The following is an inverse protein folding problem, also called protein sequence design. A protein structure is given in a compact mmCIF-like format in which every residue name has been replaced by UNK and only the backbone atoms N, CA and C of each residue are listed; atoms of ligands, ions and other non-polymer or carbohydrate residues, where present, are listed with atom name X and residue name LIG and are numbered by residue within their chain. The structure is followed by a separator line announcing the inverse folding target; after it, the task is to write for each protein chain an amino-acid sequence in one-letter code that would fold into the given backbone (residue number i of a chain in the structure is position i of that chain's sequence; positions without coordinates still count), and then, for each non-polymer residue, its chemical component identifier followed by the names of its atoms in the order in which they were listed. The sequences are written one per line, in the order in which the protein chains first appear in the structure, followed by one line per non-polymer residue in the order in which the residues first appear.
data_IF_540976276034
#
_entry.id   IF_540976276034
#
_cell.length_a   1.000
_cell.length_b   1.000
_cell.length_c   1.000
_cell.angle_alpha   90.00
_cell.angle_beta   90.00
_cell.angle_gamma   90.00
#
_symmetry.space_group_name_H-M   'P 1'
#
loop_
_entity.id
_entity.type
_entity.pdbx_description
1 polymer ?
#
# COMPACT_ATOMS: atom_id res chain seq x y z
N UNK A 1 -0.44 6.02 -27.49
CA UNK A 1 -1.05 7.09 -27.29
C UNK A 1 -0.40 8.19 -25.84
N UNK A 2 0.32 7.44 -25.12
CA UNK A 2 1.27 7.92 -23.62
C UNK A 2 2.71 8.54 -24.66
N UNK A 3 2.24 8.23 -25.38
CA UNK A 3 3.91 8.79 -25.98
C UNK A 3 3.77 10.47 -26.46
N UNK A 4 2.69 10.82 -26.87
CA UNK A 4 1.79 11.91 -27.14
C UNK A 4 1.66 12.97 -26.31
N UNK A 5 1.39 12.71 -25.46
CA UNK A 5 0.89 13.07 -24.02
C UNK A 5 1.97 13.74 -23.85
N UNK A 6 3.49 13.24 -23.52
CA UNK A 6 4.57 13.77 -23.19
C UNK A 6 5.17 14.47 -23.80
N UNK A 7 5.08 14.59 -25.12
CA UNK A 7 6.04 15.80 -26.01
C UNK A 7 4.99 17.10 -25.85
N UNK A 8 4.08 16.87 -25.94
CA UNK A 8 2.71 18.16 -26.26
C UNK A 8 2.94 19.00 -24.59
N UNK A 9 3.23 18.14 -23.67
CA UNK A 9 3.96 18.38 -22.03
C UNK A 9 5.13 19.16 -22.12
N UNK A 10 6.20 18.98 -23.00
CA UNK A 10 7.17 19.25 -22.81
C UNK A 10 7.12 20.74 -23.86
N UNK A 11 6.36 20.79 -25.03
CA UNK A 11 6.25 21.81 -25.84
C UNK A 11 5.43 23.02 -24.87
N UNK A 12 4.77 22.62 -23.88
CA UNK A 12 4.16 23.53 -23.17
C UNK A 12 4.58 23.94 -22.28
N UNK A 13 5.67 23.19 -21.50
CA UNK A 13 6.83 23.72 -20.45
C UNK A 13 7.88 24.45 -21.06
N UNK A 14 8.39 24.28 -22.51
CA UNK A 14 9.15 24.95 -22.92
C UNK A 14 8.26 26.37 -23.38
N UNK A 15 7.26 26.43 -23.98
CA UNK A 15 6.56 27.71 -23.86
C UNK A 15 6.14 28.57 -22.87
N UNK A 16 5.65 27.75 -21.84
CA UNK A 16 5.41 28.51 -20.19
C UNK A 16 6.70 29.47 -20.41
N UNK A 17 8.27 28.63 -20.35
CA UNK A 17 9.17 29.04 -19.98
C UNK A 17 9.93 29.97 -20.76
N UNK A 18 9.22 30.40 -22.15
CA UNK A 18 9.92 31.54 -23.13
C UNK A 18 8.84 32.22 -22.71
N UNK A 19 7.49 32.15 -22.26
CA UNK A 19 6.50 32.98 -22.09
C UNK A 19 6.67 33.98 -20.91
N UNK A 20 7.11 32.91 -20.04
CA UNK A 20 7.87 33.86 -18.41
C UNK A 20 9.03 34.50 -18.65
N UNK A 21 9.76 34.31 -19.62
CA UNK A 21 10.99 34.78 -19.63
C UNK A 21 11.11 36.04 -21.06
N UNK A 22 9.99 36.51 -21.65
CA UNK A 22 9.24 37.11 -22.35
C UNK A 22 8.62 38.22 -21.42
N UNK A 23 7.93 37.84 -20.75
CA UNK A 23 7.23 38.63 -19.38
C UNK A 23 7.51 39.60 -18.49
N UNK A 24 8.84 38.90 -18.21
CA UNK A 24 9.46 39.47 -17.16
C UNK A 24 10.95 40.85 -17.59
N UNK A 25 10.59 41.74 -17.06
CA UNK A 25 11.47 43.39 -17.13
C UNK A 25 12.54 42.86 -16.45
N UNK A 26 12.87 42.56 -15.14
CA UNK A 26 14.34 42.09 -14.65
C UNK A 26 14.44 40.51 -14.77
N UNK A 27 16.20 40.32 -15.02
CA UNK A 27 16.16 39.00 -15.21
C UNK A 27 16.25 38.34 -13.93
N UNK A 28 15.80 37.08 -14.37
CA UNK A 28 15.92 36.04 -13.59
C UNK A 28 17.19 35.77 -12.91
N UNK A 29 17.61 35.19 -11.63
CA UNK A 29 18.25 35.15 -11.21
C UNK A 29 19.19 33.56 -11.57
N UNK A 30 20.28 33.52 -11.92
CA UNK A 30 21.38 32.23 -12.89
C UNK A 30 20.81 30.99 -12.56
N UNK A 31 20.91 30.98 -10.84
CA UNK A 31 20.28 29.78 -10.33
C UNK A 31 18.71 29.71 -10.66
N UNK A 32 18.13 29.98 -10.30
CA UNK A 32 16.76 30.03 -10.74
C UNK A 32 16.54 29.53 -12.15
N UNK A 33 17.21 30.18 -13.02
CA UNK A 33 17.54 29.71 -14.74
C UNK A 33 17.98 28.13 -14.70
N UNK A 34 19.12 27.81 -14.07
CA UNK A 34 19.73 26.96 -13.99
C UNK A 34 19.14 25.88 -13.53
N UNK A 35 18.07 25.79 -12.74
CA UNK A 35 17.42 25.16 -11.52
C UNK A 35 15.98 24.45 -13.10
N UNK A 36 15.42 25.58 -13.27
CA UNK A 36 14.57 25.43 -14.11
C UNK A 36 14.88 24.19 -15.86
N UNK A 37 16.24 24.92 -16.18
CA UNK A 37 16.65 23.87 -17.21
C UNK A 37 16.90 22.44 -17.02
N UNK A 38 17.24 22.34 -15.49
CA UNK A 38 17.28 20.89 -14.67
C UNK A 38 16.63 20.44 -15.21
N UNK A 39 15.62 20.89 -14.81
CA UNK A 39 14.00 19.95 -14.69
C UNK A 39 14.08 19.53 -16.41
N UNK A 40 13.96 20.80 -17.16
CA UNK A 40 13.97 20.15 -18.49
C UNK A 40 14.99 19.08 -18.78
N UNK A 41 16.38 18.93 -18.52
CA UNK A 41 17.68 18.22 -18.69
C UNK A 41 17.31 16.61 -18.32
N UNK A 42 16.65 16.68 -17.07
CA UNK A 42 16.25 15.81 -15.98
C UNK A 42 14.68 14.70 -16.80
N UNK A 43 14.02 15.76 -17.77
CA UNK A 43 13.03 15.18 -18.01
C UNK A 43 13.26 14.46 -19.45
N UNK A 44 14.20 15.14 -20.30
CA UNK A 44 15.05 14.89 -21.65
C UNK A 44 15.57 13.46 -21.38
N UNK A 45 16.34 13.42 -20.49
CA UNK A 45 17.34 11.96 -20.51
C UNK A 45 16.01 10.93 -19.91
N UNK A 46 15.30 11.32 -19.24
CA UNK A 46 13.85 9.97 -19.16
C UNK A 46 13.48 9.84 -20.28
N UNK A 47 13.32 10.23 -21.20
CA UNK A 47 12.92 10.01 -22.93
C UNK A 47 14.05 9.61 -23.41
N UNK A 48 15.19 9.97 -23.34
CA UNK A 48 16.28 8.91 -24.09
C UNK A 48 15.65 7.91 -23.86
N UNK A 49 15.91 7.13 -24.78
CA UNK A 49 15.81 5.18 -25.22
C UNK A 49 14.10 4.82 -24.83
N UNK A 50 13.13 5.99 -25.19
CA UNK A 50 11.71 5.39 -24.61
C UNK A 50 10.71 5.90 -26.14
N UNK A 51 11.23 7.06 -26.63
CA UNK A 51 10.38 7.26 -27.77
C UNK A 51 11.33 7.77 -29.04
N UNK A 52 10.69 7.40 -30.25
CA UNK A 52 11.17 7.11 -31.23
C UNK A 52 11.79 8.59 -31.93
N UNK A 53 12.79 9.67 -31.12
CA UNK A 53 13.33 10.63 -31.37
C UNK A 53 14.30 10.14 -31.61
N UNK A 54 15.05 10.52 -32.88
CA UNK A 54 16.60 11.02 -33.36
C UNK A 54 17.11 11.45 -32.32
N UNK A 55 18.15 10.31 -31.54
CA UNK A 55 19.09 10.10 -30.52
C UNK A 55 20.09 11.36 -30.32
N UNK A 56 20.45 12.08 -31.48
CA UNK A 56 21.20 12.45 -31.92
C UNK A 56 21.06 14.27 -31.89
N UNK A 57 19.50 14.76 -31.66
CA UNK A 57 19.27 15.75 -31.62
C UNK A 57 18.85 15.92 -30.35
N UNK A 58 18.08 14.76 -29.76
CA UNK A 58 18.32 14.95 -27.93
C UNK A 58 19.44 15.09 -27.38
N UNK A 59 20.36 14.37 -27.95
CA UNK A 59 21.70 14.42 -27.38
C UNK A 59 22.44 16.14 -27.23
N UNK A 60 21.98 16.60 -29.09
CA UNK A 60 22.61 17.59 -28.99
C UNK A 60 22.08 18.92 -28.14
N UNK A 61 20.86 18.62 -27.56
CA UNK A 61 20.52 19.74 -26.75
C UNK A 61 20.75 19.68 -25.46
N UNK A 62 21.16 18.06 -24.66
CA UNK A 62 21.34 18.26 -23.79
C UNK A 62 22.93 18.64 -23.37
N UNK A 63 23.65 18.24 -24.63
CA UNK A 63 24.97 19.02 -24.39
C UNK A 63 25.18 20.11 -24.49
N UNK A 64 24.04 20.79 -25.18
CA UNK A 64 24.00 22.76 -25.18
C UNK A 64 23.70 22.95 -23.61
N UNK A 65 22.75 22.20 -23.44
CA UNK A 65 22.16 22.76 -21.81
C UNK A 65 23.28 22.27 -20.58
N UNK A 66 24.02 21.48 -21.16
CA UNK A 66 24.88 20.66 -19.77
C UNK A 66 26.10 21.52 -20.17
N UNK A 67 26.26 22.13 -21.26
CA UNK A 67 27.60 23.37 -21.43
C UNK A 67 27.27 24.57 -20.90
N UNK A 68 25.80 24.89 -20.80
CA UNK A 68 25.46 26.20 -19.87
C UNK A 68 25.93 26.05 -18.32
N UNK A 69 25.15 24.84 -17.73
CA UNK A 69 25.37 24.28 -16.57
C UNK A 69 26.65 24.55 -15.93
N UNK A 70 27.66 23.65 -16.34
CA UNK A 70 29.28 24.04 -16.59
C UNK A 70 29.84 24.92 -16.02
N UNK A 71 29.32 26.45 -16.87
CA UNK A 71 29.78 27.66 -16.67
C UNK A 71 31.07 28.21 -17.56
N UNK A 72 30.98 28.11 -18.84
CA UNK A 72 32.23 28.27 -19.56
C UNK A 72 32.53 29.55 -19.97
N UNK A 73 31.38 30.81 -19.85
CA UNK A 73 31.26 32.37 -19.59
C UNK A 73 31.59 32.33 -18.81
N UNK A 74 33.15 33.72 -18.79
CA UNK A 74 33.09 34.74 -17.52
C UNK A 74 32.38 35.91 -17.34
N UNK A 75 31.33 35.68 -18.40
CA UNK A 75 30.07 36.82 -19.06
C UNK A 75 28.92 36.79 -18.29
N UNK A 76 28.59 36.41 -17.04
CA UNK A 76 27.51 36.66 -16.98
C UNK A 76 26.31 36.97 -18.12
N UNK A 77 26.29 38.17 -18.19
CA UNK A 77 25.35 38.97 -19.32
C UNK A 77 25.37 38.01 -20.62
N UNK A 78 26.30 37.52 -21.03
CA UNK A 78 26.50 36.97 -21.97
C UNK A 78 25.63 35.19 -22.25
N UNK A 79 25.78 34.21 -20.93
CA UNK A 79 25.64 33.35 -20.43
C UNK A 79 24.26 33.49 -20.32
N UNK A 80 23.75 34.69 -19.84
CA UNK A 80 22.10 35.00 -19.86
C UNK A 80 21.49 35.19 -21.22
N UNK A 81 22.15 35.67 -21.85
CA UNK A 81 21.55 35.55 -23.82
C UNK A 81 21.63 34.68 -23.98
N UNK A 82 22.46 33.96 -24.25
CA UNK A 82 22.73 32.15 -25.02
C UNK A 82 21.92 31.30 -24.24
N UNK A 83 21.13 31.44 -23.10
CA UNK A 83 20.22 30.65 -22.01
C UNK A 83 19.28 31.19 -22.84
N UNK A 84 18.70 32.37 -23.24
CA UNK A 84 17.28 32.82 -23.47
C UNK A 84 17.54 32.40 -24.84
N UNK A 85 18.84 32.18 -25.67
CA UNK A 85 18.74 32.01 -27.07
C UNK A 85 18.31 30.38 -27.17
N UNK A 86 18.23 29.47 -26.12
CA UNK A 86 18.75 28.32 -26.56
C UNK A 86 17.16 27.80 -25.76
N UNK A 87 16.35 28.41 -25.30
CA UNK A 87 14.99 28.66 -24.52
C UNK A 87 14.09 29.01 -26.34
N UNK A 88 14.51 30.13 -26.96
CA UNK A 88 13.61 29.87 -27.81
C UNK A 88 13.99 28.97 -29.22
N UNK A 89 15.23 28.52 -29.33
CA UNK A 89 15.63 27.98 -30.06
C UNK A 89 14.63 26.25 -30.10
N UNK A 90 15.16 26.21 -28.79
CA UNK A 90 14.74 25.12 -28.37
C UNK A 90 13.14 24.95 -28.50
N UNK A 91 12.05 26.33 -28.15
CA UNK A 91 10.65 25.58 -28.24
C UNK A 91 10.60 26.22 -30.17
N UNK A 92 11.25 26.66 -30.71
CA UNK A 92 10.93 26.71 -32.32
C UNK A 92 10.97 25.29 -32.66
N UNK A 93 12.41 24.08 -32.12
CA UNK A 93 12.52 22.66 -32.68
C UNK A 93 11.43 22.04 -31.97
N UNK A 94 10.95 22.66 -31.16
CA UNK A 94 9.80 21.18 -30.06
C UNK A 94 8.65 21.14 -31.24
N UNK A 95 8.34 23.03 -31.59
CA UNK A 95 6.88 23.08 -32.28
C UNK A 95 7.28 22.65 -33.15
N UNK A 96 8.13 22.66 -34.32
CA UNK A 96 8.63 21.76 -35.92
C UNK A 96 8.31 20.36 -35.76
N UNK A 97 9.28 19.86 -35.01
CA UNK A 97 9.00 18.46 -34.57
C UNK A 97 7.54 18.16 -34.20
N UNK A 98 7.11 18.62 -33.41
CA UNK A 98 5.60 18.41 -33.30
C UNK A 98 4.60 18.36 -34.38
N UNK A 99 4.47 19.05 -35.34
CA UNK A 99 4.31 19.53 -36.38
C UNK A 99 4.72 18.38 -37.23
N UNK A 100 5.64 17.36 -37.70
CA UNK A 100 6.20 16.66 -38.47
C UNK A 100 5.38 15.67 -37.83
N UNK A 101 5.53 15.03 -36.78
CA UNK A 101 4.88 13.82 -36.26
C UNK A 101 3.36 13.85 -35.76
N UNK A 102 2.64 15.15 -36.10
CA UNK A 102 1.56 15.21 -36.12
C UNK A 102 0.79 16.10 -37.37
N UNK A 103 0.80 15.81 -38.41
CA UNK A 103 0.57 16.53 -39.95
C UNK A 103 -1.74 16.89 -39.96
N UNK A 104 -1.97 17.95 -39.23
CA UNK A 104 -3.47 18.28 -39.05
C UNK A 104 -3.81 18.84 -37.88
N UNK A 105 -4.24 20.24 -37.83
CA UNK A 105 -4.74 20.46 -38.57
C UNK A 105 -4.68 22.78 -39.00
N UNK A 106 -4.47 23.38 -39.81
CA UNK A 106 -4.21 24.36 -39.65
C UNK A 106 -5.85 25.73 -39.42
N UNK A 107 -6.40 25.69 -38.23
CA UNK A 107 -6.93 26.96 -37.94
C UNK A 107 -6.26 28.30 -37.50
N UNK A 108 -6.53 29.23 -37.92
CA UNK A 108 -5.63 30.62 -37.51
C UNK A 108 -6.38 31.08 -36.28
N UNK A 109 -5.22 31.87 -36.04
CA UNK A 109 -5.56 32.91 -34.21
C UNK A 109 -6.78 33.06 -34.12
N UNK A 110 -7.99 32.28 -33.25
CA UNK A 110 -9.07 33.00 -32.36
C UNK A 110 -7.79 32.28 -30.88
N UNK A 111 -7.98 34.15 -30.39
CA UNK A 111 -7.75 34.71 -28.64
C UNK A 111 -7.73 33.03 -28.20
N UNK A 112 -5.95 33.07 -27.93
CA UNK A 112 -5.20 32.59 -26.64
C UNK A 112 -5.67 32.94 -25.70
N UNK A 113 -6.59 32.60 -24.94
CA UNK A 113 -6.72 32.72 -23.14
C UNK A 113 -6.22 31.61 -22.96
N UNK A 114 -5.44 31.40 -21.98
CA UNK A 114 -4.47 30.43 -21.51
C UNK A 114 -5.55 29.74 -20.65
N UNK A 115 -6.21 28.60 -21.44
CA UNK A 115 -6.87 27.66 -20.64
C UNK A 115 -6.36 26.85 -19.72
N UNK A 116 -5.58 27.14 -18.94
CA UNK A 116 -5.37 26.43 -17.68
C UNK A 116 -5.08 25.12 -17.90
N UNK A 117 -4.34 24.00 -17.85
CA UNK A 117 -4.08 22.85 -18.39
C UNK A 117 -4.87 22.09 -16.81
N UNK A 118 -5.39 22.59 -16.02
CA UNK A 118 -5.66 22.28 -14.44
C UNK A 118 -7.44 22.20 -14.67
N UNK A 119 -7.37 22.97 -15.74
CA UNK A 119 -9.27 22.50 -16.34
C UNK A 119 -9.77 21.68 -17.12
N UNK A 120 -8.43 21.03 -18.16
CA UNK A 120 -8.47 20.01 -18.68
C UNK A 120 -7.96 18.79 -18.18
N UNK A 121 -7.38 18.71 -17.19
CA UNK A 121 -7.15 17.75 -16.27
C UNK A 121 -8.41 17.48 -15.50
N UNK A 122 -8.92 18.41 -15.03
CA UNK A 122 -9.69 18.54 -13.91
C UNK A 122 -10.72 17.61 -14.13
N UNK A 123 -11.74 18.18 -15.50
CA UNK A 123 -12.47 17.84 -16.16
C UNK A 123 -12.26 16.17 -16.96
N UNK A 124 -10.92 15.51 -17.41
CA UNK A 124 -10.51 14.49 -17.31
C UNK A 124 -10.54 13.27 -16.42
N UNK A 125 -10.10 14.15 -15.07
CA UNK A 125 -10.12 13.43 -13.92
C UNK A 125 -11.52 13.73 -13.06
N UNK A 126 -12.50 14.60 -13.98
CA UNK A 126 -13.26 14.26 -12.89
C UNK A 126 -14.73 13.08 -12.75
N UNK A 127 -14.55 11.92 -13.44
CA UNK A 127 -15.62 10.83 -13.22
C UNK A 127 -14.76 10.17 -12.02
N UNK A 128 -13.60 10.74 -11.39
CA UNK A 128 -13.29 9.92 -10.27
C UNK A 128 -14.17 10.68 -8.62
N UNK A 129 -14.36 12.13 -8.97
CA UNK A 129 -14.48 13.37 -8.25
C UNK A 129 -16.30 13.24 -8.07
N UNK A 130 -17.00 12.44 -9.10
CA UNK A 130 -18.30 12.43 -8.91
C UNK A 130 -18.76 11.68 -7.15
N UNK A 131 -19.75 12.69 -6.66
CA UNK A 131 -20.06 12.00 -5.49
C UNK A 131 -20.70 10.52 -4.91
N UNK A 132 -21.34 9.97 -6.15
CA UNK A 132 -21.77 8.85 -6.54
C UNK A 132 -20.71 7.55 -6.29
N UNK A 133 -19.71 7.83 -6.87
CA UNK A 133 -18.11 6.87 -7.15
C UNK A 133 -17.39 7.20 -5.60
N UNK A 134 -17.38 8.32 -4.94
CA UNK A 134 -16.60 8.83 -4.13
C UNK A 134 -17.34 8.20 -2.71
N UNK A 135 -18.97 7.83 -2.67
CA UNK A 135 -19.45 6.92 -1.86
C UNK A 135 -19.58 5.15 -1.69
N UNK A 136 -19.65 4.99 -3.54
CA UNK A 136 -19.03 3.58 -3.63
C UNK A 136 -17.76 3.16 -3.40
N UNK A 137 -16.54 3.98 -3.41
CA UNK A 137 -15.06 3.69 -3.03
C UNK A 137 -15.15 3.70 -1.76
N UNK A 138 -15.50 4.77 -0.89
CA UNK A 138 -15.79 4.67 0.71
C UNK A 138 -15.87 3.58 0.92
N UNK A 139 -17.15 3.05 0.54
CA UNK A 139 -17.67 1.72 1.04
C UNK A 139 -16.93 0.50 0.82
N UNK A 140 -15.87 0.62 -0.34
CA UNK A 140 -15.01 -0.67 -0.84
C UNK A 140 -13.89 -0.29 0.38
N UNK A 141 -13.30 0.69 0.61
CA UNK A 141 -12.43 0.80 1.93
C UNK A 141 -13.22 0.39 3.02
N UNK A 142 -14.36 0.79 3.59
CA UNK A 142 -14.69 0.11 4.62
C UNK A 142 -14.86 -1.29 4.51
N UNK A 143 -15.26 -1.70 3.25
CA UNK A 143 -15.43 -3.29 3.61
C UNK A 143 -13.70 -3.75 3.59
N UNK A 144 -12.71 -3.71 2.93
CA UNK A 144 -12.02 -3.80 3.07
C UNK A 144 -11.06 -3.97 4.14
N UNK A 145 -11.11 -2.72 5.00
CA UNK A 145 -10.85 -2.65 6.69
C UNK A 145 -11.24 -3.33 7.77
N UNK A 146 -12.66 -3.34 7.40
CA UNK A 146 -13.61 -4.62 8.53
C UNK A 146 -13.13 -6.26 7.78
N UNK A 147 -12.64 -6.62 6.71
CA UNK A 147 -12.55 -8.19 6.12
C UNK A 147 -11.31 -8.10 7.22
N UNK A 148 -9.87 -6.95 6.56
CA UNK A 148 -8.95 -7.48 7.47
C UNK A 148 -8.77 -7.43 8.94
N UNK A 149 -9.52 -6.18 9.44
CA UNK A 149 -9.88 -6.77 11.03
C UNK A 149 -10.41 -8.44 11.23
N UNK A 150 -11.22 -8.55 10.40
CA UNK A 150 -12.26 -9.55 10.55
C UNK A 150 -11.23 -11.21 10.58
N UNK A 151 -10.23 -11.37 9.57
CA UNK A 151 -8.99 -12.07 9.52
C UNK A 151 -8.21 -12.01 10.72
N UNK A 152 -7.61 -11.04 11.22
CA UNK A 152 -6.97 -10.57 11.97
C UNK A 152 -7.77 -11.37 13.38
N UNK A 153 -8.95 -10.91 14.20
CA UNK A 153 -9.75 -11.51 14.96
C UNK A 153 -10.01 -12.58 14.76
N UNK A 154 -10.73 -13.52 13.41
CA UNK A 154 -10.60 -14.91 13.36
C UNK A 154 -9.02 -15.63 13.75
N UNK A 155 -7.80 -14.99 13.41
CA UNK A 155 -6.23 -15.77 14.04
C UNK A 155 -6.24 -15.36 15.39
N UNK A 156 -6.54 -13.99 15.54
CA UNK A 156 -6.48 -13.71 17.49
C UNK A 156 -7.43 -15.16 17.96
N UNK A 157 -8.75 -15.15 17.88
CA UNK A 157 -9.62 -16.72 18.14
C UNK A 157 -8.91 -17.74 18.30
N UNK A 158 -8.46 -18.13 17.20
CA UNK A 158 -8.00 -19.34 16.79
C UNK A 158 -6.67 -19.31 17.45
N UNK A 159 -5.73 -18.62 17.63
CA UNK A 159 -4.78 -19.01 18.35
C UNK A 159 -5.05 -18.80 19.94
N UNK A 160 -6.14 -18.37 21.17
CA UNK A 160 -6.89 -18.35 22.17
C UNK A 160 -7.34 -19.89 22.34
N UNK A 161 -8.17 -20.43 21.24
CA UNK A 161 -8.78 -21.54 21.26
C UNK A 161 -7.58 -22.70 21.60
N UNK A 162 -6.39 -22.48 20.65
CA UNK A 162 -5.32 -23.47 20.76
C UNK A 162 -4.78 -23.56 21.75
N UNK A 163 -4.59 -22.52 22.53
CA UNK A 163 -3.93 -22.24 23.85
C UNK A 163 -4.57 -22.95 25.12
N UNK A 164 -6.13 -22.65 24.99
CA UNK A 164 -6.82 -23.51 25.87
C UNK A 164 -6.65 -24.94 25.99
N UNK A 165 -6.79 -25.49 24.49
CA UNK A 165 -6.85 -26.80 24.16
C UNK A 165 -5.37 -27.70 24.83
N UNK A 166 -4.25 -26.60 24.68
CA UNK A 166 -2.83 -26.95 24.66
C UNK A 166 -2.74 -27.12 26.38
N UNK A 167 -3.40 -26.12 27.06
CA UNK A 167 -3.27 -26.09 28.51
C UNK A 167 -4.44 -27.38 29.05
N UNK A 168 -5.45 -27.66 28.46
CA UNK A 168 -6.31 -28.76 29.12
C UNK A 168 -5.42 -30.14 28.77
N UNK A 169 -4.68 -30.56 27.27
CA UNK A 169 -3.98 -31.52 27.10
C UNK A 169 -2.94 -31.55 28.50
N UNK A 170 -2.12 -30.72 28.69
CA UNK A 170 -1.18 -31.06 29.46
C UNK A 170 -1.98 -31.39 31.11
N UNK A 171 -2.90 -30.60 31.32
CA UNK A 171 -3.83 -31.29 32.40
C UNK A 171 -4.22 -32.35 32.66
N UNK A 172 -5.19 -33.19 31.43
CA UNK A 172 -5.06 -34.50 31.14
C UNK A 172 -4.05 -35.43 30.91
N UNK A 173 -2.80 -35.26 30.82
CA UNK A 173 -1.62 -35.97 30.79
C UNK A 173 -0.91 -35.67 32.24
N UNK A 174 -1.33 -34.90 33.21
CA UNK A 174 -0.84 -34.75 34.73
C UNK A 174 0.31 -34.72 34.70
N UNK A 175 1.34 -34.34 33.77
CA UNK A 175 2.72 -33.98 33.69
C UNK A 175 2.91 -33.43 32.92
N UNK A 176 3.72 -32.10 32.37
CA UNK A 176 4.85 -31.19 31.82
C UNK A 176 5.57 -31.88 30.82
N UNK A 177 5.56 -32.61 30.20
CA UNK A 177 7.28 -33.54 29.79
C UNK A 177 7.43 -32.41 28.87
N UNK A 178 9.09 -31.48 28.38
CA UNK A 178 9.46 -31.20 27.55
C UNK A 178 9.30 -31.78 26.01
N UNK A 179 8.97 -32.96 25.76
CA UNK A 179 8.68 -33.76 24.54
C UNK A 179 7.38 -33.68 24.18
N UNK A 180 6.78 -32.97 24.93
CA UNK A 180 5.42 -33.42 25.18
C UNK A 180 4.54 -31.48 24.66
N UNK A 181 5.44 -30.66 25.11
CA UNK A 181 5.35 -29.07 24.99
C UNK A 181 6.09 -29.09 23.58
N UNK A 182 7.40 -29.67 23.24
CA UNK A 182 7.83 -29.43 21.65
C UNK A 182 6.40 -29.98 21.04
N UNK A 183 6.06 -31.17 21.01
CA UNK A 183 5.00 -31.91 20.21
C UNK A 183 3.92 -30.61 19.92
N UNK A 184 3.30 -30.40 21.31
CA UNK A 184 2.41 -28.98 20.95
C UNK A 184 2.48 -28.14 20.16
N UNK A 185 3.71 -26.96 20.17
CA UNK A 185 4.36 -26.31 19.75
C UNK A 185 4.70 -26.52 18.24
N UNK A 186 5.15 -27.61 18.09
CA UNK A 186 5.61 -28.11 16.57
C UNK A 186 3.70 -28.14 16.07
N UNK A 187 2.87 -28.84 16.35
CA UNK A 187 2.32 -29.42 15.99
C UNK A 187 0.83 -28.27 15.93
N UNK A 188 1.16 -27.05 16.58
CA UNK A 188 0.02 -26.05 16.64
C UNK A 188 0.41 -24.59 15.99
N UNK A 189 1.70 -24.82 15.74
CA UNK A 189 2.41 -23.27 15.70
C UNK A 189 3.14 -23.32 14.33
N UNK A 190 4.45 -24.37 14.35
CA UNK A 190 5.59 -24.12 13.42
C UNK A 190 5.01 -25.23 12.55
N UNK A 191 4.48 -26.47 12.19
CA UNK A 191 3.28 -27.35 11.43
C UNK A 191 2.43 -27.65 11.72
N UNK A 192 1.64 -26.52 11.08
CA UNK A 192 0.48 -26.98 11.97
C UNK A 192 -0.68 -27.73 11.35
N UNK A 193 -0.78 -28.99 12.28
CA UNK A 193 -1.44 -30.41 11.76
C UNK A 193 -2.85 -30.31 11.99
N UNK A 194 -4.12 -30.16 11.62
CA UNK A 194 -5.54 -29.77 11.71
C UNK A 194 -5.85 -31.18 12.08
N UNK A 195 -5.14 -32.35 11.96
CA UNK A 195 -5.79 -33.59 11.95
C UNK A 195 -5.66 -33.92 13.66
N UNK A 196 -4.07 -33.44 13.73
CA UNK A 196 -3.87 -34.06 15.07
C UNK A 196 -4.19 -33.18 16.09
N UNK A 197 -4.79 -31.56 15.67
CA UNK A 197 -5.22 -30.81 16.85
C UNK A 197 -6.66 -31.03 16.84
N UNK A 198 -7.31 -31.61 15.68
CA UNK A 198 -8.90 -32.25 16.05
C UNK A 198 -9.04 -33.82 16.85
N UNK A 199 -8.21 -34.38 16.76
CA UNK A 199 -7.30 -35.81 17.38
C UNK A 199 -7.55 -35.72 18.21
N UNK A 200 -6.47 -34.69 18.64
CA UNK A 200 -6.37 -34.22 20.02
C UNK A 200 -7.24 -33.44 21.11
N UNK A 201 -8.20 -33.02 20.45
CA UNK A 201 -9.25 -32.05 21.10
C UNK A 201 -10.72 -32.21 21.08
N UNK A 202 -10.89 -33.87 20.69
CA UNK A 202 -11.44 -35.24 20.99
C UNK A 202 -11.01 -35.93 22.25
N UNK A 203 -9.81 -36.50 22.19
CA UNK A 203 -9.37 -36.55 23.30
C UNK A 203 -9.14 -36.79 24.63
N UNK A 204 -9.16 -34.64 24.37
CA UNK A 204 -9.50 -34.34 25.73
C UNK A 204 -10.76 -33.74 26.10
N UNK A 205 -11.69 -33.72 24.91
CA UNK A 205 -13.26 -33.61 25.54
C UNK A 205 -13.82 -34.91 26.15
N UNK A 206 -13.16 -36.17 25.39
CA UNK A 206 -13.51 -37.62 25.83
C UNK A 206 -13.07 -37.86 27.33
N UNK A 207 -12.07 -37.12 27.84
CA UNK A 207 -11.83 -37.37 29.14
C UNK A 207 -12.09 -36.75 30.10
N UNK A 208 -12.53 -35.67 29.74
CA UNK A 208 -13.33 -34.68 30.86
C UNK A 208 -14.86 -35.03 31.11
N UNK A 209 -14.92 -35.55 30.21
CA UNK A 209 -16.53 -35.87 29.81
C UNK A 209 -16.71 -37.62 30.62
N UNK A 210 -15.44 -37.84 30.65
CA UNK A 210 -15.40 -39.62 31.34
C UNK A 210 -15.18 -38.94 32.81
N UNK A 211 -14.23 -37.88 33.50
CA UNK A 211 -13.94 -37.40 34.56
C UNK A 211 -14.89 -37.20 35.63
N UNK A 212 -15.53 -35.83 34.38
CA UNK A 212 -17.12 -35.35 34.81
C UNK A 212 -18.16 -37.01 35.68
N UNK A 213 -17.74 -37.52 35.07
CA UNK A 213 -19.26 -38.72 35.19
C UNK A 213 -18.22 -39.56 36.29
N UNK A 214 -17.35 -40.11 36.37
CA UNK A 214 -16.65 -40.12 37.55
C UNK A 214 -17.26 -39.59 38.76
N UNK A 215 -16.66 -38.34 38.74
CA UNK A 215 -16.79 -37.33 40.06
C UNK A 215 -18.71 -37.49 40.06
N UNK A 216 -19.54 -37.38 39.32
CA UNK A 216 -20.87 -37.40 39.42
C UNK A 216 -21.46 -38.79 40.17
N UNK A 217 -20.22 -39.74 39.97
CA UNK A 217 -20.82 -40.82 40.01
C UNK A 217 -20.32 -41.06 42.04
N UNK A 218 -19.37 -40.87 42.04
CA UNK A 218 -18.12 -40.89 43.11
C UNK A 218 -19.19 -39.66 44.31
N UNK A 219 -19.90 -39.01 43.52
CA UNK A 219 -20.48 -37.72 44.96
C UNK A 219 -21.95 -38.11 45.30
N UNK A 220 -23.08 -39.43 43.87
CA UNK A 220 -24.14 -39.91 44.48
C UNK A 220 -23.51 -41.14 45.34
N UNK A 221 -22.29 -41.44 45.33
CA UNK A 221 -21.71 -42.96 46.68
C UNK A 221 -21.53 -42.05 47.47
N UNK A 222 -21.19 -41.15 48.12
CA UNK A 222 -21.14 -40.40 49.07
C UNK A 222 -22.46 -39.68 49.83
N UNK A 223 -23.30 -39.27 48.81
CA UNK A 223 -24.59 -39.13 49.40
C UNK A 223 -25.40 -40.29 49.78
N UNK A 224 -25.58 -41.27 48.79
CA UNK A 224 -26.09 -42.45 50.35
C UNK A 224 -25.25 -42.94 51.31
N UNK A 225 -24.07 -43.07 51.15
CA UNK A 225 -23.30 -43.36 52.27
C UNK A 225 -23.78 -42.64 53.10
N UNK A 226 -23.45 -40.95 53.58
CA UNK A 226 -23.74 -40.34 54.41
C UNK A 226 -25.55 -41.01 54.80
N UNK A 227 -26.78 -41.07 53.85
CA UNK A 227 -28.08 -41.42 54.15
C UNK A 227 -27.70 -43.09 54.87
N UNK A 228 -27.08 -44.06 54.23
CA UNK A 228 -26.83 -44.83 55.44
C UNK A 228 -26.36 -44.94 56.74
N UNK A 229 -25.48 -44.06 56.85
CA UNK A 229 -25.08 -43.57 57.99
C UNK A 229 -25.72 -43.27 59.01
N UNK A 230 -26.88 -42.22 58.31
CA UNK A 230 -27.49 -41.61 59.17
C UNK A 230 -28.63 -42.67 59.59
N UNK A 231 -29.12 -43.59 58.86
CA UNK A 231 -30.11 -44.34 59.14
C UNK A 231 -29.19 -45.63 60.04
N UNK A 232 -28.23 -45.78 60.40
CA UNK A 232 -27.54 -46.97 61.28
C UNK A 232 -27.27 -46.23 62.87
N UNK A 233 -27.66 -44.58 62.30
CA UNK A 233 -27.22 -43.77 63.68
C UNK A 233 -29.00 -43.65 64.14
N UNK A 234 -29.63 -43.50 63.91
CA UNK A 234 -30.91 -43.84 64.46
C UNK A 234 -31.43 -45.08 64.47
N UNK A 235 -31.21 -46.05 63.73
CA UNK A 235 -31.52 -47.82 64.13
C UNK A 235 -30.58 -47.62 65.69
N UNK A 236 -29.56 -47.24 65.98
CA UNK A 236 -28.60 -47.70 66.91
C UNK A 236 -29.53 -46.94 68.57
N UNK A 237 -30.01 -45.89 67.93
CA UNK A 237 -30.89 -44.94 68.83
C UNK A 237 -32.06 -45.80 69.57
N UNK A 238 -32.80 -46.70 68.66
CA UNK A 238 -33.73 -47.30 68.25
C UNK A 238 -33.68 -48.27 69.13
N UNK A 239 -32.17 -49.17 69.43
CA UNK A 239 -31.96 -50.38 69.92
C UNK A 239 -31.27 -50.39 71.07
N UNK A 240 -31.43 -49.28 71.60
CA UNK A 240 -30.67 -49.54 72.99
C UNK A 240 -32.18 -49.79 74.11
N UNK A 241 -32.01 -50.15 75.30
CA UNK A 241 -33.32 -50.87 75.80
C UNK A 241 -33.32 -49.60 76.78
#
# INVERSE_FOLDING_TARGET
MEKNLILEGLLSMVTELKERQEKQVTPASREEMINRLDVIEQRISDMQGKSGIPENMVQEILNQIGSIGKGQSENQKQDLEDIKGLIVTSHRYFKEWLKVLFPADDTPAGEITPVSWYDKLTYRVTPYLKPKFFLLSAGIIICLVSLALNVRFIQRMQRLQDNDIKYRYILMKGKADGSSLDLLETRFSRERDNDFIRSLTDSVKGFEYRSRKQAEALERARLLNEQAEQLREQADKLGKP
#
